data_IF_836565302627
#
_entry.id   IF_836565302627
#
_cell.length_a   1.000
_cell.length_b   1.000
_cell.length_c   1.000
_cell.angle_alpha   90.00
_cell.angle_beta   90.00
_cell.angle_gamma   90.00
#
_symmetry.space_group_name_H-M   'P 1'
#
loop_
_entity.id
_entity.type
_entity.pdbx_description
1 polymer ?
#
# COMPACT_ATOMS: atom_id res chain seq x y z
N UNK A 1 -2.67 -2.10 -23.81
CA UNK A 1 -2.77 -2.09 -22.42
C UNK A 1 -4.08 -0.98 -22.46
N UNK A 2 -5.15 -1.12 -21.43
CA UNK A 2 -6.16 -0.09 -21.56
C UNK A 2 -5.73 0.54 -20.06
N UNK A 3 -4.57 2.18 -20.24
CA UNK A 3 -4.39 2.70 -18.96
C UNK A 3 -5.78 2.64 -17.85
N UNK A 4 -6.89 2.75 -18.42
CA UNK A 4 -7.84 2.70 -17.64
C UNK A 4 -8.23 1.70 -16.68
N UNK A 5 -7.38 0.84 -16.73
CA UNK A 5 -7.24 -0.22 -15.50
C UNK A 5 -6.41 -0.03 -14.49
N UNK A 6 -5.31 1.22 -14.67
CA UNK A 6 -4.55 1.77 -14.02
C UNK A 6 -5.36 2.90 -12.85
N UNK A 7 -6.50 3.51 -13.69
CA UNK A 7 -7.35 4.45 -12.74
C UNK A 7 -8.45 3.63 -11.91
N UNK A 8 -9.29 2.45 -12.33
CA UNK A 8 -9.86 1.42 -11.75
C UNK A 8 -8.86 1.17 -10.50
N UNK A 9 -7.68 1.23 -10.25
CA UNK A 9 -7.61 0.32 -9.46
C UNK A 9 -6.36 1.36 -8.45
N UNK A 10 -6.22 2.54 -8.59
CA UNK A 10 -6.11 3.56 -8.01
C UNK A 10 -7.08 4.18 -7.23
N UNK A 11 -8.50 4.29 -7.93
CA UNK A 11 -9.72 4.86 -7.62
C UNK A 11 -10.11 3.71 -6.18
N UNK A 12 -10.05 1.98 -6.64
CA UNK A 12 -9.91 1.18 -5.74
C UNK A 12 -9.18 0.91 -4.25
N UNK A 13 -8.04 1.16 -4.04
CA UNK A 13 -6.79 1.31 -2.96
C UNK A 13 -7.43 2.82 -2.30
N UNK A 14 -8.04 3.85 -3.35
CA UNK A 14 -8.32 5.15 -2.75
C UNK A 14 -9.69 5.02 -2.10
N UNK A 15 -10.51 4.20 -2.22
CA UNK A 15 -12.08 3.72 -1.81
C UNK A 15 -11.46 2.80 -0.39
N UNK A 16 -11.08 1.68 -0.63
CA UNK A 16 -10.29 0.80 0.48
C UNK A 16 -9.86 1.88 1.87
N UNK A 17 -9.00 2.65 1.42
CA UNK A 17 -7.80 3.42 2.49
C UNK A 17 -9.45 4.15 3.32
N UNK A 18 -10.66 4.83 2.51
CA UNK A 18 -11.75 5.56 2.77
C UNK A 18 -12.44 4.49 3.60
N UNK A 19 -12.49 3.05 3.31
CA UNK A 19 -12.90 2.53 4.27
C UNK A 19 -12.38 2.43 5.72
N UNK A 20 -10.91 2.22 6.28
CA UNK A 20 -10.43 2.86 7.11
C UNK A 20 -11.51 3.42 8.33
N UNK A 21 -12.12 4.51 7.91
CA UNK A 21 -12.95 5.09 8.60
C UNK A 21 -14.18 4.69 9.36
N UNK A 22 -14.40 3.87 8.76
CA UNK A 22 -15.77 3.06 8.87
C UNK A 22 -15.75 1.70 9.93
N UNK A 23 -16.77 1.43 10.78
CA UNK A 23 -16.76 0.67 11.68
C UNK A 23 -16.47 -0.63 10.98
N UNK A 24 -15.43 -1.81 11.89
CA UNK A 24 -15.34 -3.00 10.99
C UNK A 24 -15.27 -4.07 12.09
N UNK A 25 -16.15 -4.76 12.22
CA UNK A 25 -16.43 -6.03 12.59
C UNK A 25 -15.42 -6.89 12.32
N UNK A 26 -14.25 -7.56 13.30
CA UNK A 26 -13.08 -8.59 13.60
C UNK A 26 -13.63 -9.72 12.82
N UNK A 27 -13.01 -11.14 12.30
CA UNK A 27 -13.50 -11.77 12.03
C UNK A 27 -12.52 -12.69 12.66
N UNK A 28 -11.55 -12.48 13.22
CA UNK A 28 -10.14 -13.44 13.70
C UNK A 28 -9.77 -12.03 14.86
N UNK A 29 -8.92 -12.94 15.68
CA UNK A 29 -7.97 -12.21 17.04
C UNK A 29 -7.30 -11.47 16.47
N UNK A 30 -6.46 -10.46 17.47
CA UNK A 30 -5.66 -9.91 17.10
C UNK A 30 -4.36 -10.21 16.95
N UNK A 31 -3.83 -11.66 16.93
CA UNK A 31 -2.67 -12.41 16.97
C UNK A 31 -2.86 -12.57 15.38
N UNK A 32 -3.77 -12.79 14.89
CA UNK A 32 -3.86 -13.19 13.61
C UNK A 32 -4.09 -12.35 12.61
N UNK A 33 -4.71 -10.96 13.09
CA UNK A 33 -4.42 -10.12 12.23
C UNK A 33 -2.71 -9.40 12.29
N UNK A 34 -2.78 -9.74 13.53
CA UNK A 34 -1.28 -9.05 13.38
C UNK A 34 -0.35 -9.76 12.09
N UNK A 35 -0.75 -11.10 12.45
CA UNK A 35 0.19 -11.66 11.70
C UNK A 35 0.18 -11.36 9.60
N UNK A 36 -1.36 -11.27 9.83
CA UNK A 36 -1.69 -11.00 8.23
C UNK A 36 -1.21 -9.30 8.13
N UNK A 37 -1.13 -8.47 9.15
CA UNK A 37 -0.73 -7.21 9.03
C UNK A 37 0.58 -6.98 8.16
N UNK A 38 1.71 -8.22 8.91
CA UNK A 38 2.92 -7.81 8.54
C UNK A 38 3.73 -9.03 7.40
N UNK A 39 2.34 -10.03 7.11
CA UNK A 39 2.74 -10.88 5.83
C UNK A 39 2.12 -9.73 4.99
N UNK A 40 1.29 -9.06 4.61
CA UNK A 40 0.41 -8.29 3.68
C UNK A 40 1.48 -6.76 3.61
N UNK A 41 2.05 -6.24 4.34
CA UNK A 41 2.66 -5.35 4.66
C UNK A 41 4.19 -5.85 3.56
N UNK A 42 4.73 -7.22 3.64
CA UNK A 42 5.93 -7.48 2.83
C UNK A 42 5.32 -8.01 1.78
N UNK A 43 4.73 -8.47 1.61
CA UNK A 43 3.93 -8.64 0.12
C UNK A 43 3.49 -7.47 -0.87
N UNK A 44 3.13 -6.08 -0.05
CA UNK A 44 2.52 -4.89 -0.55
C UNK A 44 3.95 -4.31 -0.93
N UNK A 45 5.44 -4.01 -0.25
CA UNK A 45 5.77 -3.47 -0.55
C UNK A 45 6.95 -4.23 -1.79
N UNK A 46 7.00 -5.65 -1.88
CA UNK A 46 7.56 -6.54 -2.85
C UNK A 46 6.54 -6.40 -4.32
N UNK A 47 5.25 -6.50 -4.02
CA UNK A 47 4.52 -6.43 -5.24
C UNK A 47 5.01 -5.01 -5.99
N UNK A 48 4.98 -3.75 -5.02
CA UNK A 48 5.49 -2.22 -5.60
C UNK A 48 6.48 -1.88 -6.26
N UNK A 49 7.80 -2.94 -5.66
CA UNK A 49 8.97 -2.68 -6.13
C UNK A 49 8.59 -3.20 -7.49
N UNK A 50 7.66 -4.67 -7.56
CA UNK A 50 7.63 -5.10 -9.13
C UNK A 50 6.92 -4.11 -9.94
N UNK A 51 6.31 -3.75 -9.48
CA UNK A 51 5.73 -2.67 -10.52
C UNK A 51 5.92 -1.33 -11.10
N UNK A 52 6.88 -1.22 -10.35
CA UNK A 52 7.86 0.13 -10.13
C UNK A 52 8.70 -0.51 -11.46
N UNK A 53 9.71 -1.45 -11.03
CA UNK A 53 10.78 -2.08 -11.97
C UNK A 53 9.71 -2.25 -13.24
N UNK A 54 8.65 -2.92 -13.25
CA UNK A 54 8.12 -3.64 -14.52
C UNK A 54 7.88 -1.76 -15.42
N UNK A 55 7.11 -0.61 -14.58
CA UNK A 55 7.40 0.83 -15.25
C UNK A 55 8.29 1.34 -15.67
N UNK A 56 9.59 0.89 -15.30
CA UNK A 56 10.56 1.32 -16.08
C UNK A 56 11.46 0.50 -17.02
N UNK A 57 11.65 -0.85 -16.69
CA UNK A 57 12.24 -1.64 -18.06
C UNK A 57 11.29 -2.25 -19.12
N UNK A 58 9.80 -2.91 -18.43
CA UNK A 58 9.14 -3.76 -18.94
C UNK A 58 7.59 -3.49 -19.25
N UNK A 59 7.27 -2.51 -19.35
CA UNK A 59 5.64 -2.31 -19.04
C UNK A 59 4.60 -3.22 -19.80
N UNK A 60 5.32 -3.87 -20.38
CA UNK A 60 4.58 -5.21 -21.41
C UNK A 60 3.94 -6.18 -19.88
N UNK A 61 4.98 -6.26 -18.69
CA UNK A 61 4.78 -6.63 -17.23
C UNK A 61 3.44 -6.20 -16.92
N UNK A 62 3.59 -4.81 -16.97
CA UNK A 62 2.50 -4.01 -16.00
C UNK A 62 1.18 -5.04 -15.94
N UNK A 63 -0.17 -5.70 -16.66
CA UNK A 63 -0.99 -6.12 -16.94
C UNK A 63 -0.87 -7.08 -15.71
N UNK A 64 0.22 -7.61 -15.62
CA UNK A 64 0.29 -8.99 -14.64
C UNK A 64 0.77 -8.52 -13.12
N UNK A 65 1.78 -7.62 -13.38
CA UNK A 65 1.85 -6.94 -11.80
C UNK A 65 0.97 -6.04 -11.08
N UNK A 66 0.44 -5.47 -12.42
CA UNK A 66 -1.23 -4.84 -11.29
C UNK A 66 -1.85 -4.97 -10.79
N UNK A 67 -2.53 -6.61 -10.60
CA UNK A 67 -3.66 -7.35 -9.76
C UNK A 67 -3.06 -7.85 -8.28
N UNK A 68 -1.79 -8.16 -8.58
CA UNK A 68 -1.23 -8.33 -7.34
C UNK A 68 -0.44 -7.42 -6.33
N UNK A 69 -0.65 -6.02 -6.66
CA UNK A 69 -0.11 -4.93 -5.97
C UNK A 69 -1.22 -4.25 -5.30
N UNK A 70 -2.81 -4.29 -6.60
CA UNK A 70 -4.11 -4.06 -5.93
C UNK A 70 -4.53 -5.14 -4.93
N UNK A 71 -4.19 -6.12 -4.99
CA UNK A 71 -4.99 -7.12 -3.68
C UNK A 71 -4.26 -7.30 -2.43
N UNK A 72 -2.74 -6.84 -2.73
CA UNK A 72 -1.72 -7.13 -1.52
C UNK A 72 -2.01 -5.78 -0.60
N UNK A 73 -2.24 -4.52 -1.04
CA UNK A 73 -2.91 -3.40 -0.80
C UNK A 73 -4.25 -3.77 -0.07
N UNK A 74 -5.14 -4.23 -0.69
CA UNK A 74 -6.63 -4.45 0.06
C UNK A 74 -6.91 -5.47 1.32
N UNK A 75 -5.43 -6.30 0.98
CA UNK A 75 -5.76 -7.33 2.24
C UNK A 75 -4.74 -6.60 3.63
N UNK A 76 -3.86 -6.13 2.98
CA UNK A 76 -3.09 -4.76 4.11
C UNK A 76 -4.00 -3.83 4.86
N UNK A 77 -5.16 -3.46 3.84
CA UNK A 77 -5.66 -2.71 4.51
C UNK A 77 -7.08 -3.07 5.26
N UNK A 78 -7.46 -4.37 5.01
CA UNK A 78 -8.34 -4.92 5.88
C UNK A 78 -7.53 -5.49 7.01
N UNK A 79 -6.29 -6.17 7.41
CA UNK A 79 -5.88 -6.49 8.15
C UNK A 79 -5.69 -5.82 9.03
N UNK A 80 -5.19 -4.50 8.53
CA UNK A 80 -4.88 -2.80 9.19
C UNK A 80 -6.03 -2.58 10.47
N UNK A 81 -7.95 -2.73 9.60
CA UNK A 81 -8.48 -2.60 10.24
C UNK A 81 -9.43 -3.43 11.22
N UNK A 82 -9.10 -4.80 10.62
CA UNK A 82 -8.76 -5.72 11.68
C UNK A 82 -8.36 -5.75 12.88
N UNK A 83 -7.00 -5.63 12.90
CA UNK A 83 -6.39 -5.14 14.39
C UNK A 83 -6.40 -4.14 14.63
N UNK A 84 -6.84 -2.90 14.10
CA UNK A 84 -7.45 -1.76 14.64
C UNK A 84 -8.59 -2.06 15.66
N UNK A 85 -9.88 -2.88 15.03
CA UNK A 85 -10.68 -3.50 15.95
C UNK A 85 -10.59 -4.03 17.13
N UNK A 86 -9.76 -4.87 16.69
CA UNK A 86 -9.35 -5.84 17.94
C UNK A 86 -8.58 -5.66 19.11
N UNK A 87 -7.95 -4.31 18.24
CA UNK A 87 -7.09 -3.72 19.93
C UNK A 87 -7.72 -3.18 20.99
N UNK A 88 -7.30 -3.64 22.56
CA UNK A 88 -8.14 -2.96 23.37
C UNK A 88 -8.14 -1.64 24.01
N UNK A 89 -6.53 -0.86 23.66
CA UNK A 89 -6.54 0.45 23.26
C UNK A 89 -6.69 1.03 22.58
N UNK A 90 -7.05 2.15 22.96
CA UNK A 90 -8.35 2.91 21.92
C UNK A 90 -7.47 4.31 21.24
N UNK A 91 -6.36 4.52 22.24
CA UNK A 91 -5.30 5.58 22.16
C UNK A 91 -4.72 4.81 20.48
N UNK A 92 -4.04 3.33 20.32
CA UNK A 92 -3.58 2.85 19.56
C UNK A 92 -3.83 2.99 18.32
N UNK A 93 -5.15 2.79 18.24
CA UNK A 93 -6.54 2.84 16.92
C UNK A 93 -6.33 3.79 16.01
N UNK A 94 -5.87 4.92 16.42
CA UNK A 94 -5.50 5.75 14.81
C UNK A 94 -4.61 5.62 14.42
N UNK A 95 -3.17 5.40 15.27
CA UNK A 95 -1.83 4.88 14.63
C UNK A 95 -2.01 4.34 13.53
N UNK A 96 -2.39 2.75 13.64
CA UNK A 96 -2.89 1.77 13.46
C UNK A 96 -3.08 2.06 12.09
N UNK A 97 -4.72 2.92 11.87
CA UNK A 97 -5.12 2.72 11.14
C UNK A 97 -4.26 4.05 9.99
N UNK A 98 -3.89 4.77 10.79
CA UNK A 98 -2.89 6.25 9.66
C UNK A 98 -1.64 5.34 9.13
N UNK A 99 -1.35 4.67 10.15
CA UNK A 99 -0.26 3.96 9.26
C UNK A 99 -0.56 2.96 7.96
N UNK A 100 -1.38 2.59 8.09
CA UNK A 100 -1.80 1.38 6.87
C UNK A 100 -2.58 2.48 5.99
N UNK A 101 -3.20 3.31 5.90
CA UNK A 101 -3.49 4.64 5.37
C UNK A 101 -2.51 4.80 4.32
N UNK A 102 -1.52 5.33 5.06
CA UNK A 102 -0.45 6.16 4.53
C UNK A 102 0.55 5.31 3.48
N UNK A 103 0.79 3.99 3.71
CA UNK A 103 0.97 2.51 3.31
C UNK A 103 0.54 2.30 1.70
N UNK A 104 -0.60 2.35 2.40
CA UNK A 104 -1.54 2.37 1.26
C UNK A 104 -2.00 3.82 0.20
N UNK A 105 -1.90 4.75 0.64
CA UNK A 105 -1.24 6.24 -0.26
C UNK A 105 -0.10 5.92 -1.24
N UNK A 106 1.14 5.30 -0.18
CA UNK A 106 2.28 5.48 -1.16
C UNK A 106 1.94 4.33 -2.41
N UNK A 107 1.15 3.54 -1.97
CA UNK A 107 1.24 2.58 -3.16
C UNK A 107 0.21 2.81 -4.47
N UNK A 108 -0.40 3.88 -4.15
CA UNK A 108 -1.28 4.72 -5.46
C UNK A 108 0.00 5.63 -5.87
N UNK A 109 0.27 6.50 -4.89
CA UNK A 109 1.48 7.34 -5.91
C UNK A 109 2.41 6.73 -7.29
N UNK A 110 2.84 5.30 -6.58
CA UNK A 110 3.51 4.52 -7.36
C UNK A 110 2.60 4.22 -8.62
N UNK A 111 1.66 4.25 -8.84
CA UNK A 111 0.59 3.29 -9.38
C UNK A 111 0.57 4.55 -10.32
N UNK A 112 0.18 5.95 -10.00
CA UNK A 112 0.20 7.39 -10.76
C UNK A 112 1.18 7.02 -11.69
N UNK A 113 2.75 7.18 -10.81
CA UNK A 113 3.63 7.01 -12.00
C UNK A 113 4.08 6.32 -12.88
N UNK A 114 3.84 4.99 -12.62
CA UNK A 114 3.60 3.92 -13.31
C UNK A 114 2.98 4.36 -14.05
N UNK A 115 1.57 4.90 -14.35
CA UNK A 115 0.33 5.33 -14.89
C UNK A 115 1.53 6.55 -15.98
N UNK A 116 1.81 7.06 -15.53
CA UNK A 116 2.24 8.72 -16.29
C UNK A 116 3.11 7.72 -17.23
N UNK A 117 4.45 7.09 -17.32
CA UNK A 117 5.28 6.31 -17.67
C UNK A 117 4.46 5.57 -19.35
N UNK A 118 3.69 4.77 -18.34
CA UNK A 118 2.92 3.63 -19.84
C UNK A 118 2.11 4.62 -20.70
N UNK A 119 1.42 5.80 -20.25
CA UNK A 119 0.46 6.65 -21.44
C UNK A 119 1.89 7.48 -22.30
N UNK A 120 2.91 7.40 -22.34
CA UNK A 120 3.90 8.27 -23.50
C UNK A 120 4.31 9.20 -23.41
N UNK A 121 4.00 9.93 -22.26
CA UNK A 121 5.10 11.32 -22.22
C UNK A 121 6.07 11.60 -22.64
N UNK A 122 5.78 12.61 -23.93
CA UNK A 122 7.11 12.73 -24.56
C UNK A 122 8.34 12.38 -24.26
N UNK A 123 9.31 12.48 -25.11
CA UNK A 123 10.99 12.17 -24.29
C UNK A 123 11.40 12.83 -23.19
N UNK A 124 11.03 13.70 -23.04
CA UNK A 124 11.02 15.29 -21.91
C UNK A 124 10.41 14.90 -20.48
N UNK A 125 9.53 14.26 -20.78
CA UNK A 125 8.37 13.72 -19.72
C UNK A 125 8.96 12.30 -19.26
N UNK A 126 9.29 11.53 -20.11
CA UNK A 126 10.02 10.14 -19.70
C UNK A 126 10.82 9.91 -18.62
N UNK A 127 11.87 11.05 -18.77
CA UNK A 127 12.83 11.37 -18.12
C UNK A 127 12.53 11.37 -16.38
N UNK A 128 11.90 12.70 -16.48
CA UNK A 128 11.08 12.92 -15.23
C UNK A 128 10.46 11.82 -15.09
N UNK A 129 9.10 11.26 -15.21
CA UNK A 129 8.55 10.37 -15.13
C UNK A 129 9.31 9.09 -14.14
N UNK A 130 10.51 8.43 -15.35
CA UNK A 130 11.49 7.73 -14.38
C UNK A 130 11.73 8.33 -13.19
N UNK A 131 12.50 9.49 -13.01
CA UNK A 131 12.62 10.12 -11.69
C UNK A 131 12.03 10.42 -10.88
N UNK A 132 10.55 10.45 -11.17
CA UNK A 132 9.28 10.48 -10.44
C UNK A 132 9.10 9.16 -9.79
N UNK A 133 9.33 8.09 -10.55
CA UNK A 133 9.37 6.77 -10.25
C UNK A 133 10.13 5.93 -9.21
N UNK A 134 11.56 6.88 -9.35
CA UNK A 134 12.38 6.72 -8.64
C UNK A 134 12.07 7.40 -7.45
N UNK A 135 12.06 8.61 -7.54
CA UNK A 135 11.46 9.29 -6.37
C UNK A 135 10.44 9.12 -5.36
N UNK A 136 9.78 8.45 -6.15
CA UNK A 136 8.19 7.21 -5.64
C UNK A 136 8.43 6.18 -4.54
N UNK A 137 9.76 5.39 -5.33
CA UNK A 137 9.44 4.01 -5.09
C UNK A 137 10.95 4.44 -3.81
N UNK A 138 11.36 5.50 -3.38
CA UNK A 138 12.28 6.30 -2.40
C UNK A 138 11.56 6.55 -1.64
N UNK A 139 10.64 7.51 -1.91
CA UNK A 139 9.68 7.87 -0.88
C UNK A 139 8.53 6.81 -0.86
N UNK A 140 8.81 5.98 -1.36
CA UNK A 140 7.74 4.44 -0.58
C UNK A 140 8.75 3.92 0.17
N UNK A 141 9.91 3.50 -0.47
CA UNK A 141 11.09 3.17 0.37
C UNK A 141 11.03 3.79 2.03
N UNK A 142 11.11 4.69 1.78
CA UNK A 142 11.32 6.14 2.87
C UNK A 142 10.19 6.34 3.58
N UNK A 143 8.62 5.52 3.09
CA UNK A 143 7.42 5.95 3.92
C UNK A 143 6.98 4.71 4.55
N UNK A 144 7.53 3.66 3.46
CA UNK A 144 7.48 1.66 3.91
C UNK A 144 7.92 1.28 4.97
N UNK A 145 9.22 1.75 4.85
CA UNK A 145 10.13 1.07 5.68
C UNK A 145 9.85 1.76 7.02
N UNK A 146 9.70 3.14 7.54
CA UNK A 146 8.83 4.11 8.97
C UNK A 146 7.52 3.83 8.78
N UNK A 147 6.66 3.11 7.55
CA UNK A 147 5.51 2.71 8.13
C UNK A 147 5.25 1.68 8.64
N UNK A 148 6.41 0.83 7.91
CA UNK A 148 6.09 -0.56 8.42
C UNK A 148 6.93 -0.95 10.06
N UNK A 149 7.93 -0.11 10.19
CA UNK A 149 8.16 0.01 11.34
C UNK A 149 7.30 0.64 12.48
N UNK A 150 7.05 1.72 11.59
CA UNK A 150 6.27 2.34 12.99
C UNK A 150 4.50 1.65 13.07
N UNK A 151 3.62 0.87 12.08
CA UNK A 151 2.88 -0.03 12.42
C UNK A 151 3.07 -1.24 12.96
N UNK A 152 4.58 -2.09 12.82
CA UNK A 152 5.41 -3.09 13.71
C UNK A 152 5.34 -2.48 14.81
N UNK A 153 5.87 -1.51 15.61
CA UNK A 153 5.92 -0.77 16.63
C UNK A 153 4.46 -0.54 17.91
N UNK A 154 3.93 -0.14 16.82
CA UNK A 154 2.07 -0.11 17.26
C UNK A 154 1.84 -1.13 17.55
N UNK A 155 2.10 -2.13 16.93
CA UNK A 155 1.31 -3.78 16.48
C UNK A 155 1.79 -4.43 18.11
N UNK A 156 3.49 -4.35 18.02
CA UNK A 156 3.93 -4.76 19.28
C UNK A 156 3.67 -3.95 20.96
N UNK A 157 3.98 -2.35 20.40
CA UNK A 157 3.18 -1.49 21.73
C UNK A 157 1.69 -1.97 22.01
N UNK A 158 0.75 -2.42 21.29
CA UNK A 158 -0.64 -2.88 21.70
C UNK A 158 -0.38 -4.27 22.24
N UNK A 159 0.47 -5.45 21.61
CA UNK A 159 0.64 -6.51 22.41
C UNK A 159 1.47 -6.52 23.62
N UNK A 160 2.03 -5.63 24.04
CA UNK A 160 3.04 -5.12 25.16
C UNK A 160 1.46 -4.75 26.19
N UNK A 161 0.54 -4.19 26.04
CA UNK A 161 -0.31 -3.50 26.67
C UNK A 161 -1.54 -4.64 27.29
N UNK A 162 -1.75 -5.78 26.58
CA UNK A 162 -2.92 -6.68 26.72
C UNK A 162 -2.18 -7.99 27.39
#
# INVERSE_FOLDING_TARGET
MDLNVLDDAIRQIASSAQRTKQDFEPTKDFAAYRGDVLEQTEAAVSAIENVANAGETNLRALPQTLPVVLHALEELITAVRGCASTVADPEARPDLLRSGVQMATGGVLVLQAVKMIAGGGGSGQLANARERVSAAADALANAANPGKLALEEAVERVRAAL
#
